data_IF_932170250601
#
_entry.id   IF_932170250601
#
_cell.length_a   1.000
_cell.length_b   1.000
_cell.length_c   1.000
_cell.angle_alpha   90.00
_cell.angle_beta   90.00
_cell.angle_gamma   90.00
#
_symmetry.space_group_name_H-M   'P 1'
#
loop_
_entity.id
_entity.type
_entity.pdbx_description
1 polymer ?
#
# COMPACT_ATOMS: atom_id res chain seq x y z
N UNK A 1 -13.30 -5.51 12.33
CA UNK A 1 -14.63 -5.71 11.76
C UNK A 1 -15.18 -5.39 10.30
N UNK A 2 -14.48 -6.14 9.35
CA UNK A 2 -14.71 -5.20 8.39
C UNK A 2 -15.70 -6.30 7.22
N UNK A 3 -16.85 -6.28 7.82
CA UNK A 3 -18.03 -7.06 7.39
C UNK A 3 -18.77 -6.78 6.06
N UNK A 4 -19.01 -4.93 5.92
CA UNK A 4 -20.33 -5.23 5.10
C UNK A 4 -19.71 -3.66 4.33
N UNK A 5 -18.35 -4.44 2.74
CA UNK A 5 -18.04 -3.56 2.31
C UNK A 5 -19.45 -2.65 1.05
N UNK A 6 -19.97 -1.71 0.83
CA UNK A 6 -20.99 -1.30 -0.14
C UNK A 6 -20.85 -2.40 -1.15
N UNK A 7 -21.99 -2.83 -1.64
CA UNK A 7 -22.05 -3.26 -2.69
C UNK A 7 -21.34 -3.19 -4.36
N UNK A 8 -21.14 -1.85 -4.44
CA UNK A 8 -20.21 -1.41 -5.23
C UNK A 8 -18.79 -1.00 -5.33
N UNK A 9 -18.86 -1.17 -3.88
CA UNK A 9 -17.54 -1.13 -3.34
C UNK A 9 -16.59 -2.45 -3.89
N UNK A 10 -17.52 -3.58 -3.72
CA UNK A 10 -17.35 -5.06 -4.17
C UNK A 10 -17.17 -5.02 -5.37
N UNK A 11 -17.55 -4.74 -5.93
CA UNK A 11 -17.74 -4.80 -7.58
C UNK A 11 -16.98 -4.19 -8.14
N UNK A 12 -16.17 -2.82 -7.66
CA UNK A 12 -15.38 -1.77 -8.60
C UNK A 12 -14.01 -2.77 -8.02
N UNK A 13 -13.78 -2.90 -6.89
CA UNK A 13 -12.60 -3.63 -6.24
C UNK A 13 -12.33 -5.14 -6.72
N UNK A 14 -13.26 -6.00 -6.25
CA UNK A 14 -13.40 -7.45 -6.71
C UNK A 14 -13.74 -7.66 -8.34
N UNK A 15 -13.80 -6.74 -9.10
CA UNK A 15 -14.00 -6.71 -10.40
C UNK A 15 -12.85 -7.75 -11.14
N UNK A 16 -12.85 -8.94 -11.11
CA UNK A 16 -12.29 -9.93 -11.42
C UNK A 16 -11.24 -9.92 -12.76
N UNK A 17 -11.25 -8.77 -13.07
CA UNK A 17 -11.08 -7.81 -14.70
C UNK A 17 -10.10 -6.66 -14.47
N UNK A 18 -10.03 -6.65 -12.54
CA UNK A 18 -8.61 -5.16 -12.47
C UNK A 18 -7.44 -6.01 -12.39
N UNK A 19 -6.88 -6.37 -13.83
CA UNK A 19 -6.12 -6.88 -14.37
C UNK A 19 -5.29 -5.14 -15.14
N UNK A 20 -4.37 -4.94 -14.54
CA UNK A 20 -3.88 -3.52 -15.80
C UNK A 20 -4.22 -4.41 -16.84
N UNK A 21 -4.34 -3.87 -17.97
CA UNK A 21 -4.61 -3.97 -18.86
C UNK A 21 -3.15 -3.94 -19.90
N UNK A 22 -2.47 -3.42 -19.69
CA UNK A 22 -0.91 -3.09 -19.81
C UNK A 22 -0.09 -3.77 -18.32
N UNK A 23 0.71 -4.69 -19.07
CA UNK A 23 1.93 -5.50 -18.08
C UNK A 23 2.48 -4.12 -17.70
N UNK A 24 2.93 -3.31 -18.66
CA UNK A 24 4.02 -2.17 -18.29
C UNK A 24 2.93 -0.78 -17.57
N UNK A 25 1.80 -0.86 -16.80
CA UNK A 25 1.13 0.12 -16.11
C UNK A 25 2.24 1.12 -15.72
N UNK A 26 3.27 0.87 -15.16
CA UNK A 26 3.96 1.61 -14.68
C UNK A 26 4.59 2.67 -15.70
N UNK A 27 4.47 2.35 -16.88
CA UNK A 27 5.26 3.22 -18.14
C UNK A 27 4.26 4.09 -18.85
N UNK A 28 2.80 3.33 -18.84
CA UNK A 28 1.76 4.18 -18.84
C UNK A 28 0.81 4.54 -18.38
N UNK A 29 1.18 5.78 -17.70
CA UNK A 29 -0.12 6.55 -16.73
C UNK A 29 -1.26 6.94 -16.80
N UNK A 30 -1.67 6.37 -18.27
CA UNK A 30 -2.91 6.51 -19.14
C UNK A 30 -4.23 5.42 -18.20
N UNK A 31 -3.81 4.02 -17.77
CA UNK A 31 -4.90 3.59 -17.33
C UNK A 31 -4.94 3.21 -15.37
N UNK A 32 -5.10 4.33 -14.78
CA UNK A 32 -5.14 4.50 -13.16
C UNK A 32 -6.30 3.40 -12.62
N UNK A 33 -5.74 3.30 -11.37
CA UNK A 33 -6.49 2.31 -10.84
C UNK A 33 -7.34 3.23 -9.69
N UNK A 34 -8.74 3.07 -10.44
CA UNK A 34 -9.88 3.93 -9.60
C UNK A 34 -10.89 3.49 -9.49
N UNK A 35 -11.68 3.18 -8.34
CA UNK A 35 -12.66 2.82 -7.72
C UNK A 35 -13.92 3.76 -8.53
N UNK A 36 -14.82 3.65 -8.76
CA UNK A 36 -16.31 4.16 -9.43
C UNK A 36 -16.82 4.44 -8.21
N UNK A 37 -16.39 5.50 -7.05
CA UNK A 37 -17.07 6.19 -6.14
C UNK A 37 -18.04 6.94 -6.45
N UNK A 38 -19.10 7.32 -5.81
CA UNK A 38 -20.76 8.33 -5.61
C UNK A 38 -19.70 8.99 -5.29
N UNK A 39 -20.32 10.49 -5.53
CA UNK A 39 -19.20 11.59 -5.07
C UNK A 39 -20.09 12.05 -3.60
N UNK A 40 -21.09 11.69 -3.07
CA UNK A 40 -21.21 11.77 -1.37
C UNK A 40 -20.32 10.66 -0.65
N UNK A 41 -19.70 9.90 -1.04
CA UNK A 41 -18.40 9.03 -0.37
C UNK A 41 -17.60 9.76 -0.88
N UNK A 42 -17.32 10.24 -1.96
CA UNK A 42 -16.08 10.93 -2.09
C UNK A 42 -15.79 12.45 -1.19
N UNK A 43 -17.15 13.15 -1.63
CA UNK A 43 -16.99 14.43 -0.35
C UNK A 43 -16.89 13.98 0.91
N UNK A 44 -17.32 13.03 1.64
CA UNK A 44 -17.32 12.03 2.73
C UNK A 44 -15.19 11.88 3.35
N UNK A 45 -14.70 11.11 2.44
CA UNK A 45 -13.57 11.13 2.27
C UNK A 45 -12.56 12.16 2.76
N UNK A 46 -12.95 13.30 1.49
CA UNK A 46 -11.90 14.45 1.72
C UNK A 46 -12.48 15.37 3.31
N UNK A 47 -13.09 15.27 3.19
CA UNK A 47 -13.87 15.77 4.91
C UNK A 47 -12.80 15.46 5.71
N UNK A 48 -12.98 14.10 5.91
CA UNK A 48 -12.24 13.28 6.94
C UNK A 48 -10.53 13.15 6.36
N UNK A 49 -10.38 13.00 5.70
CA UNK A 49 -8.98 13.15 5.30
C UNK A 49 -8.39 14.65 5.52
N UNK A 50 -8.86 15.57 5.08
CA UNK A 50 -8.64 17.10 5.29
C UNK A 50 -8.68 17.16 6.99
N UNK A 51 -9.83 16.78 7.95
CA UNK A 51 -9.66 16.99 9.46
C UNK A 51 -8.52 15.94 10.19
N UNK A 52 -8.19 14.58 9.55
CA UNK A 52 -7.11 13.94 10.25
C UNK A 52 -5.63 14.74 9.65
N UNK A 53 -5.50 15.39 8.31
CA UNK A 53 -4.16 16.21 8.11
C UNK A 53 -4.43 17.56 9.49
N UNK A 54 -5.37 18.31 9.40
CA UNK A 54 -5.46 19.15 10.26
C UNK A 54 -5.14 19.18 11.87
N UNK A 55 -5.71 17.72 12.19
CA UNK A 55 -5.05 17.59 13.59
C UNK A 55 -4.00 16.61 13.71
N UNK A 56 -3.24 15.95 12.75
CA UNK A 56 -1.93 15.63 12.95
C UNK A 56 -0.58 16.74 12.68
N UNK A 57 -1.03 17.36 11.45
CA UNK A 57 0.33 18.43 10.87
C UNK A 57 0.96 18.78 12.24
N UNK A 58 0.75 18.93 13.09
CA UNK A 58 1.80 19.64 13.95
C UNK A 58 2.67 18.62 14.76
N UNK A 59 2.53 17.20 14.45
CA UNK A 59 3.55 16.02 15.13
C UNK A 59 4.99 15.93 14.16
N UNK A 60 5.62 16.28 14.60
CA UNK A 60 7.14 16.76 13.28
C UNK A 60 7.35 15.19 13.21
N UNK A 61 6.91 14.06 14.24
CA UNK A 61 7.44 12.53 13.79
C UNK A 61 6.47 11.91 12.21
N UNK A 62 5.69 12.64 12.06
CA UNK A 62 4.88 12.57 10.63
C UNK A 62 5.72 13.16 9.55
N UNK A 63 5.88 12.30 8.33
CA UNK A 63 6.95 12.83 7.79
C UNK A 63 6.05 12.65 6.57
N UNK A 64 4.99 11.69 6.33
CA UNK A 64 4.82 11.01 4.43
C UNK A 64 2.86 11.06 5.10
N UNK A 65 2.41 11.65 4.02
CA UNK A 65 0.73 11.34 4.05
C UNK A 65 0.93 9.97 3.06
N UNK A 66 -0.41 9.01 3.44
CA UNK A 66 -0.44 8.17 2.55
C UNK A 66 -2.10 7.94 2.28
N UNK A 67 -2.25 8.30 1.49
CA UNK A 67 -3.95 8.54 1.01
C UNK A 67 -4.38 7.43 0.67
N UNK A 68 -3.59 5.91 0.01
CA UNK A 68 -4.54 5.02 -0.52
C UNK A 68 -3.52 3.58 -0.36
N UNK A 69 -4.20 2.81 0.38
CA UNK A 69 -3.66 1.66 0.52
C UNK A 69 -3.79 0.59 -0.78
N UNK A 70 -3.00 -0.61 -0.94
CA UNK A 70 -3.23 -1.28 -2.02
C UNK A 70 -4.60 -1.46 -2.76
N UNK A 71 -4.82 -0.64 -3.87
CA UNK A 71 -5.74 -0.30 -4.40
C UNK A 71 -7.27 -0.35 -3.79
N UNK A 72 -7.48 -0.80 -2.25
CA UNK A 72 -8.26 -0.22 -1.74
C UNK A 72 -9.26 1.22 -1.52
N UNK A 73 -10.33 1.52 -2.33
CA UNK A 73 -10.98 2.67 -2.04
C UNK A 73 -10.50 3.68 -2.76
N UNK A 74 -9.50 3.26 -3.59
CA UNK A 74 -8.76 4.54 -4.85
C UNK A 74 -9.93 4.93 -5.40
N UNK A 75 -10.15 6.41 -5.12
CA UNK A 75 -10.83 7.21 -6.58
C UNK A 75 -10.48 8.24 -6.66
N UNK A 76 -10.15 8.84 -7.74
CA UNK A 76 -9.93 10.32 -8.07
C UNK A 76 -8.15 10.72 -7.67
N UNK A 77 -7.59 9.67 -7.58
CA UNK A 77 -6.01 9.30 -6.87
C UNK A 77 -5.31 10.71 -7.27
N UNK A 78 -4.97 11.14 -9.02
CA UNK A 78 -4.02 12.18 -9.19
C UNK A 78 -4.81 13.59 -8.81
N UNK A 79 -6.29 13.84 -8.50
CA UNK A 79 -7.11 14.95 -8.02
C UNK A 79 -6.46 15.40 -6.55
N UNK A 80 -6.80 13.65 -5.76
CA UNK A 80 -6.85 13.65 -4.06
C UNK A 80 -5.13 14.11 -4.14
N UNK A 81 -4.19 13.51 -4.84
CA UNK A 81 -2.76 13.76 -4.62
C UNK A 81 -2.28 15.09 -4.91
N UNK A 82 -3.10 15.74 -5.75
CA UNK A 82 -2.46 17.48 -6.20
C UNK A 82 -3.40 18.01 -4.89
N UNK A 83 -4.23 18.05 -4.67
CA UNK A 83 -4.85 18.49 -3.32
C UNK A 83 -4.40 18.30 -1.91
N UNK A 84 -3.74 17.10 -1.71
CA UNK A 84 -2.69 17.03 -0.33
C UNK A 84 -1.56 18.13 -0.22
N UNK A 85 -0.96 17.84 -2.07
CA UNK A 85 0.32 18.27 -1.80
C UNK A 85 0.44 20.07 -1.99
N UNK A 86 -0.83 20.45 -1.95
CA UNK A 86 -1.32 21.89 -2.10
C UNK A 86 -1.67 22.33 -0.69
N UNK A 87 -2.15 21.17 0.33
CA UNK A 87 -3.30 21.51 1.37
C UNK A 87 -1.48 21.18 2.21
N UNK A 88 -1.14 20.26 2.19
CA UNK A 88 0.48 20.36 3.03
C UNK A 88 1.65 20.06 2.62
N UNK A 89 2.16 20.99 1.85
CA UNK A 89 3.18 21.53 1.48
C UNK A 89 4.72 20.81 2.17
N UNK A 90 4.49 20.96 3.35
CA UNK A 90 5.29 20.35 4.17
C UNK A 90 6.32 18.70 4.94
N UNK A 91 5.73 17.94 3.57
CA UNK A 91 5.23 16.58 3.70
C UNK A 91 5.23 16.17 2.98
N UNK A 92 5.92 14.83 2.52
CA UNK A 92 6.18 13.68 1.20
C UNK A 92 4.61 13.23 1.43
N UNK A 93 3.95 12.99 0.64
CA UNK A 93 3.08 12.35 -0.50
C UNK A 93 3.52 10.65 -0.90
N UNK A 94 2.79 9.58 -0.49
CA UNK A 94 3.04 8.60 -0.92
C UNK A 94 1.21 8.38 -1.30
N UNK A 95 1.08 8.55 -2.91
CA UNK A 95 -0.74 8.67 -3.10
C UNK A 95 -1.15 7.40 -3.11
N UNK A 96 -0.44 6.45 -3.55
CA UNK A 96 -1.40 4.95 -3.16
C UNK A 96 0.14 3.54 -3.15
N UNK A 97 -0.02 3.00 -1.70
CA UNK A 97 1.02 2.70 -1.41
C UNK A 97 0.53 0.83 -2.02
N UNK A 98 1.97 -0.25 -2.44
CA UNK A 98 1.67 -1.28 -3.25
C UNK A 98 1.45 -1.14 -4.69
N UNK A 99 1.94 -0.16 -5.32
CA UNK A 99 2.61 -0.17 -6.84
C UNK A 99 1.22 -0.20 -7.45
N UNK A 100 0.50 0.70 -7.10
CA UNK A 100 -0.55 1.84 -7.65
C UNK A 100 0.20 3.07 -7.98
N UNK A 101 1.03 3.33 -8.61
CA UNK A 101 1.58 4.58 -9.02
C UNK A 101 0.52 5.44 -9.78
N UNK A 102 1.07 6.90 -9.59
CA UNK A 102 0.70 7.69 -10.34
C UNK A 102 1.40 8.92 -10.36
N UNK A 103 1.73 9.95 -11.46
CA UNK A 103 2.50 10.78 -11.44
C UNK A 103 1.50 11.85 -10.41
N UNK A 104 2.15 11.88 -9.31
CA UNK A 104 1.69 13.00 -8.03
C UNK A 104 2.34 11.98 -6.81
N UNK A 105 2.79 13.48 -5.97
CA UNK A 105 3.42 12.42 -4.68
C UNK A 105 5.19 12.66 -4.78
N UNK A 106 5.45 11.93 -3.94
CA UNK A 106 7.23 11.86 -3.82
C UNK A 106 7.25 10.23 -3.63
N UNK A 107 6.72 9.34 -3.24
CA UNK A 107 6.82 7.96 -3.14
C UNK A 107 6.81 6.82 -4.57
N UNK A 108 7.36 6.35 -4.70
CA UNK A 108 7.11 5.25 -5.64
C UNK A 108 7.10 3.75 -4.82
N UNK A 109 5.94 3.44 -4.38
CA UNK A 109 6.05 2.18 -3.31
C UNK A 109 5.89 0.74 -3.95
N UNK A 110 6.04 0.02 -3.50
CA UNK A 110 6.05 -1.87 -3.90
C UNK A 110 6.07 -2.66 -2.44
N UNK A 111 4.75 -3.07 -2.23
CA UNK A 111 4.38 -4.09 -1.98
C UNK A 111 4.82 -5.69 -2.13
N UNK A 112 5.32 -6.60 -1.86
CA UNK A 112 5.75 -7.73 -1.96
C UNK A 112 5.98 -9.19 -0.91
N UNK A 113 5.01 -9.59 -0.81
CA UNK A 113 5.39 -10.89 0.46
C UNK A 113 5.68 -12.36 -0.49
N UNK A 114 6.07 -13.18 0.52
CA UNK A 114 6.79 -12.98 1.80
C UNK A 114 8.12 -11.97 1.59
N UNK A 115 9.15 -11.80 0.87
CA UNK A 115 10.35 -11.38 0.65
C UNK A 115 10.01 -10.11 -0.34
N UNK A 116 10.85 -9.21 0.33
CA UNK A 116 10.78 -7.74 -0.48
C UNK A 116 11.37 -7.66 -1.64
N UNK A 117 10.73 -7.16 -2.62
CA UNK A 117 11.29 -6.83 -4.21
C UNK A 117 10.75 -5.10 -4.19
N UNK A 118 11.99 -4.90 -4.87
CA UNK A 118 11.69 -3.68 -6.04
C UNK A 118 11.82 -3.53 -7.62
N UNK A 119 10.82 -3.83 -8.36
CA UNK A 119 12.24 -3.35 -9.69
C UNK A 119 12.90 -2.48 -10.16
N UNK A 120 14.16 -2.26 -9.79
CA UNK A 120 15.06 -1.17 -9.80
C UNK A 120 15.38 -1.32 -11.38
N UNK A 121 15.20 -1.89 -12.53
CA UNK A 121 14.69 -1.40 -13.88
C UNK A 121 13.63 -0.94 -14.50
N UNK A 122 12.38 -0.71 -13.36
CA UNK A 122 11.24 -0.03 -13.89
C UNK A 122 11.60 1.73 -14.23
N UNK A 123 11.23 1.80 -14.87
CA UNK A 123 11.48 3.62 -15.73
C UNK A 123 11.07 4.18 -14.85
N UNK A 124 11.05 4.71 -13.53
CA UNK A 124 10.50 5.58 -12.63
C UNK A 124 10.91 6.42 -12.69
N UNK A 125 10.62 7.48 -12.56
CA UNK A 125 12.18 8.86 -12.94
C UNK A 125 12.48 9.08 -11.86
N UNK A 126 14.16 9.41 -11.64
CA UNK A 126 14.77 9.21 -10.54
C UNK A 126 14.37 10.27 -9.33
N UNK A 127 13.14 10.95 -9.54
CA UNK A 127 12.52 11.91 -9.05
C UNK A 127 11.78 11.57 -7.84
N UNK A 128 11.55 9.92 -8.18
CA UNK A 128 10.42 9.31 -6.90
C UNK A 128 11.53 8.97 -5.83
N UNK A 129 11.13 8.81 -4.34
CA UNK A 129 11.49 7.76 -3.82
C UNK A 129 11.40 6.76 -3.48
N UNK A 130 12.16 5.48 -4.00
CA UNK A 130 11.79 4.21 -4.19
C UNK A 130 11.79 3.44 -3.00
N UNK A 131 10.35 3.07 -2.43
CA UNK A 131 10.02 2.57 -1.22
C UNK A 131 9.50 1.12 -1.10
N UNK A 132 10.39 0.35 -0.39
CA UNK A 132 9.71 -0.99 0.09
C UNK A 132 8.35 -0.92 0.83
N UNK A 133 7.45 -0.60 0.28
CA UNK A 133 6.74 -0.42 2.16
C UNK A 133 5.84 -1.22 2.53
N UNK A 134 5.74 -2.36 1.76
CA UNK A 134 4.98 -3.80 2.75
C UNK A 134 5.83 -5.18 2.03
N UNK A 135 6.36 -5.36 3.15
CA UNK A 135 7.06 -7.17 2.96
C UNK A 135 6.87 -7.95 3.93
N UNK A 136 6.97 -9.54 4.14
CA UNK A 136 7.19 -10.13 5.46
C UNK A 136 5.78 -11.04 5.53
N UNK A 137 5.49 -10.94 6.67
CA UNK A 137 3.57 -11.92 6.85
C UNK A 137 4.16 -13.13 7.01
N UNK A 138 5.07 -13.71 7.54
CA UNK A 138 6.08 -15.18 7.45
C UNK A 138 4.73 -16.15 8.32
N UNK A 139 4.39 -15.38 9.06
CA UNK A 139 3.45 -16.31 10.27
C UNK A 139 4.78 -17.27 10.90
N UNK A 140 3.99 -17.02 12.50
CA UNK A 140 4.56 -17.95 12.92
C UNK A 140 3.70 -18.25 14.33
N UNK A 141 2.66 -19.39 14.54
CA UNK A 141 1.85 -19.46 15.47
C UNK A 141 2.44 -19.60 17.05
N UNK A 142 3.26 -18.72 17.63
CA UNK A 142 3.62 -18.82 19.29
C UNK A 142 2.55 -19.23 19.89
N UNK A 143 2.72 -20.34 20.73
CA UNK A 143 2.00 -20.52 21.86
C UNK A 143 1.45 -19.84 22.49
N UNK A 144 0.65 -19.35 23.06
CA UNK A 144 0.19 -18.71 24.39
C UNK A 144 0.04 -17.26 23.85
N UNK A 145 -0.10 -16.88 22.68
CA UNK A 145 -0.41 -15.27 21.69
C UNK A 145 -0.89 -15.88 20.87
N UNK A 146 -1.70 -16.48 20.81
CA UNK A 146 -2.52 -16.76 19.70
C UNK A 146 -3.99 -16.09 19.92
N UNK A 147 -4.77 -15.27 19.24
CA UNK A 147 -6.12 -14.76 19.58
C UNK A 147 -7.20 -16.28 19.42
N UNK A 148 -6.54 -17.06 18.65
CA UNK A 148 -7.85 -18.03 18.70
C UNK A 148 -7.02 -19.44 18.69
N UNK A 149 -6.69 -20.51 19.33
CA UNK A 149 -5.98 -21.30 19.09
C UNK A 149 -6.53 -22.55 18.30
N UNK A 150 -7.85 -22.22 18.29
CA UNK A 150 -8.65 -23.57 17.58
C UNK A 150 -8.60 -22.72 15.98
N UNK A 151 -8.11 -21.47 15.36
CA UNK A 151 -8.37 -21.26 14.66
C UNK A 151 -6.72 -21.57 13.53
N UNK A 152 -7.39 -21.89 11.84
CA UNK A 152 -6.49 -22.13 11.24
C UNK A 152 -4.97 -20.71 11.38
N UNK A 153 -3.95 -20.73 11.55
CA UNK A 153 -3.20 -19.89 11.28
C UNK A 153 -2.60 -19.85 9.82
N UNK A 154 -2.00 -18.34 9.42
CA UNK A 154 -1.49 -17.96 7.92
C UNK A 154 -0.61 -17.39 7.86
N UNK A 155 0.68 -17.44 6.89
CA UNK A 155 1.28 -16.43 6.48
C UNK A 155 1.73 -16.88 5.29
N UNK A 156 2.24 -15.25 4.23
CA UNK A 156 2.59 -15.67 3.08
C UNK A 156 3.44 -16.63 2.40
N UNK A 157 3.34 -17.49 1.66
CA UNK A 157 4.46 -18.72 1.52
C UNK A 157 4.37 -19.54 1.95
N UNK A 158 3.41 -20.00 3.02
CA UNK A 158 2.63 -20.69 4.29
C UNK A 158 3.70 -20.65 5.36
N UNK A 159 2.91 -21.32 6.48
CA UNK A 159 3.92 -21.11 7.52
C UNK A 159 4.89 -22.41 7.66
N UNK A 160 5.32 -21.50 7.94
CA UNK A 160 6.87 -22.49 8.45
C UNK A 160 7.08 -23.50 9.30
N UNK A 161 7.85 -24.51 9.14
CA UNK A 161 7.22 -25.89 10.10
C UNK A 161 7.59 -26.02 11.44
N UNK A 162 9.48 -25.02 11.42
CA UNK A 162 9.71 -24.73 12.39
C UNK A 162 9.96 -22.80 13.12
N UNK A 163 10.08 -23.32 14.31
CA UNK A 163 10.73 -21.64 14.31
C UNK A 163 12.18 -21.45 13.90
N UNK A 164 12.97 -22.29 14.08
CA UNK A 164 14.28 -22.03 13.09
C UNK A 164 13.90 -21.72 11.51
N UNK A 165 13.43 -22.41 11.04
CA UNK A 165 12.34 -22.02 9.71
C UNK A 165 12.35 -20.80 9.33
N UNK A 166 11.59 -20.13 10.27
CA UNK A 166 10.57 -18.93 10.76
C UNK A 166 11.78 -17.76 10.29
N UNK A 167 13.06 -17.84 11.48
CA UNK A 167 13.72 -17.07 11.60
C UNK A 167 14.69 -16.79 10.39
N UNK A 168 15.36 -18.09 9.93
CA UNK A 168 15.91 -18.71 8.30
C UNK A 168 15.28 -16.94 7.34
N UNK A 169 13.46 -17.41 7.18
CA UNK A 169 12.45 -16.25 6.24
C UNK A 169 12.95 -15.27 6.42
N UNK A 170 12.67 -14.59 7.94
CA UNK A 170 12.60 -12.97 8.55
C UNK A 170 14.56 -12.64 7.96
N UNK A 171 15.36 -13.09 8.30
CA UNK A 171 16.90 -13.13 8.25
C UNK A 171 16.99 -12.92 6.19
N UNK A 172 16.28 -13.97 5.26
CA UNK A 172 16.52 -13.47 3.91
C UNK A 172 16.03 -12.13 3.65
N UNK A 173 14.95 -11.98 3.93
CA UNK A 173 14.25 -10.64 4.04
C UNK A 173 14.93 -9.84 4.18
N UNK A 174 15.52 -9.41 5.38
CA UNK A 174 16.70 -8.88 5.82
C UNK A 174 17.82 -8.36 4.93
N UNK A 175 17.94 -9.46 4.24
CA UNK A 175 19.07 -9.76 3.65
C UNK A 175 18.90 -9.36 2.17
N UNK A 176 17.87 -9.72 1.55
CA UNK A 176 17.27 -9.19 -0.05
C UNK A 176 16.64 -7.33 0.71
N UNK A 177 16.46 -7.02 1.26
CA UNK A 177 16.53 -5.56 1.74
C UNK A 177 17.70 -5.08 1.42
N UNK A 178 19.11 -5.39 2.34
CA UNK A 178 20.12 -4.79 2.83
C UNK A 178 20.54 -4.16 0.96
N UNK A 179 20.18 -5.82 0.03
CA UNK A 179 20.76 -5.91 -1.32
C UNK A 179 20.12 -4.51 -2.40
N UNK A 180 18.57 -4.46 -2.25
CA UNK A 180 18.11 -3.41 -2.15
C UNK A 180 18.62 -1.87 -1.93
N UNK A 181 19.05 -1.68 -1.08
CA UNK A 181 19.77 -0.24 -0.76
C UNK A 181 20.75 -0.02 -1.74
N UNK A 182 20.98 0.95 -2.30
CA UNK A 182 22.07 0.73 -3.06
C UNK A 182 22.07 2.79 -2.40
#
# INVERSE_FOLDING_TARGET
GGSEWPKWKRLNFASKNYVPKNKNWWKDHSDPVNADWPDWAHEQYMAELKSMIDVLHNHPSLIVWTTFNERWGQHRSLEIGQWVEQYDPSRLLNIASGGNFFEVGDVADQHKYPHPYFPLDMPIDDDYIKVVGEFGGHGWPEQGHLWDPEKRNWGYGGLPKTKVAYIERYKESCEILGKLKK
#
